data_IF_761127053729
#
_entry.id   IF_761127053729
#
_cell.length_a   1.000
_cell.length_b   1.000
_cell.length_c   1.000
_cell.angle_alpha   90.00
_cell.angle_beta   90.00
_cell.angle_gamma   90.00
#
_symmetry.space_group_name_H-M   'P 1'
#
loop_
_entity.id
_entity.type
_entity.pdbx_description
1 polymer ?
#
# COMPACT_ATOMS: atom_id res chain seq x y z
N UNK A 1 -23.54 4.10 -2.15
CA UNK A 1 -24.68 5.31 -2.13
C UNK A 1 -24.15 5.64 -0.42
N UNK A 2 -24.03 6.89 -0.73
CA UNK A 2 -24.05 7.83 0.58
C UNK A 2 -25.35 8.93 0.91
N UNK A 3 -25.82 8.61 1.50
CA UNK A 3 -26.83 10.09 1.81
C UNK A 3 -27.13 10.62 3.15
N UNK A 4 -26.44 12.13 3.35
CA UNK A 4 -26.46 12.24 5.20
C UNK A 4 -28.24 12.95 5.02
N UNK A 5 -28.40 13.69 6.27
CA UNK A 5 -29.54 14.60 6.80
C UNK A 5 -28.77 16.22 6.24
N UNK A 6 -27.88 16.25 5.29
CA UNK A 6 -27.02 17.51 4.52
C UNK A 6 -27.53 17.89 3.49
N UNK A 7 -28.51 16.83 3.08
CA UNK A 7 -28.74 16.63 1.61
C UNK A 7 -27.37 16.39 0.54
N UNK A 8 -26.62 15.61 1.52
CA UNK A 8 -25.74 15.12 0.64
C UNK A 8 -25.95 13.80 -0.05
N UNK A 9 -25.95 13.78 -1.63
CA UNK A 9 -26.28 12.37 -2.29
C UNK A 9 -25.08 12.01 -3.11
N UNK A 10 -24.29 10.78 -2.89
CA UNK A 10 -23.22 10.23 -3.69
C UNK A 10 -23.52 8.91 -3.41
N UNK A 11 -23.04 8.68 -4.98
CA UNK A 11 -22.90 7.28 -5.89
C UNK A 11 -21.41 7.24 -6.48
N UNK A 12 -20.47 6.50 -5.72
CA UNK A 12 -18.95 6.29 -5.67
C UNK A 12 -19.00 5.21 -6.00
N UNK A 13 -19.19 4.25 -7.23
CA UNK A 13 -18.77 3.04 -7.68
C UNK A 13 -17.06 2.65 -7.47
N UNK A 14 -16.98 1.72 -6.67
CA UNK A 14 -15.50 1.43 -6.72
C UNK A 14 -15.43 -0.02 -7.65
N UNK A 15 -15.04 -0.62 -8.79
CA UNK A 15 -15.18 -2.25 -9.03
C UNK A 15 -13.52 -2.44 -9.45
N UNK A 16 -13.50 -3.36 -8.85
CA UNK A 16 -11.95 -3.94 -9.92
C UNK A 16 -11.91 -5.37 -9.63
N UNK A 17 -11.11 -5.58 -10.16
CA UNK A 17 -10.82 -7.09 -10.65
C UNK A 17 -9.43 -7.75 -10.21
N UNK A 18 -9.56 -8.63 -9.16
CA UNK A 18 -8.21 -9.14 -8.62
C UNK A 18 -7.96 -10.63 -8.94
N UNK A 19 -7.02 -10.93 -9.63
CA UNK A 19 -6.18 -12.00 -10.42
C UNK A 19 -5.29 -12.50 -9.02
N UNK A 20 -5.45 -13.89 -8.31
CA UNK A 20 -4.41 -13.70 -7.54
C UNK A 20 -3.64 -15.64 -8.08
N UNK A 21 -2.08 -15.51 -7.87
CA UNK A 21 -1.83 -16.75 -8.00
C UNK A 21 -0.80 -16.98 -7.07
N UNK A 22 -1.37 -17.89 -6.05
CA UNK A 22 -0.81 -18.64 -4.46
C UNK A 22 0.23 -19.88 -5.25
N UNK A 23 1.70 -19.70 -4.92
CA UNK A 23 2.47 -21.13 -4.79
C UNK A 23 2.91 -21.19 -3.24
N UNK A 24 2.99 -22.92 -3.05
CA UNK A 24 3.18 -22.95 -1.53
C UNK A 24 4.43 -24.18 -2.01
N UNK A 25 5.31 -24.03 -1.68
CA UNK A 25 6.52 -25.15 -1.61
C UNK A 25 7.92 -25.11 -0.57
N UNK A 26 8.69 -25.93 -0.19
CA UNK A 26 9.45 -26.50 0.24
C UNK A 26 10.84 -26.59 0.05
N UNK A 27 11.55 -26.38 0.72
CA UNK A 27 13.32 -26.11 0.44
C UNK A 27 13.95 -27.48 0.65
N UNK A 28 15.03 -28.22 0.16
CA UNK A 28 15.80 -29.66 0.81
C UNK A 28 15.74 -29.83 2.02
N UNK A 29 15.38 -28.79 2.44
CA UNK A 29 15.80 -28.96 4.58
C UNK A 29 13.97 -29.02 5.11
N UNK A 30 12.89 -29.38 4.44
CA UNK A 30 11.34 -29.31 4.36
C UNK A 30 11.08 -27.95 4.65
N UNK A 31 11.90 -26.58 4.45
CA UNK A 31 11.08 -25.19 5.55
C UNK A 31 10.11 -24.77 4.24
N UNK A 32 9.18 -24.58 5.01
CA UNK A 32 7.73 -24.33 4.09
C UNK A 32 7.89 -22.92 4.13
N UNK A 33 8.15 -22.36 2.30
CA UNK A 33 7.63 -20.96 2.10
C UNK A 33 6.45 -21.08 0.79
N UNK A 34 6.03 -20.10 0.93
CA UNK A 34 5.05 -19.33 0.32
C UNK A 34 5.17 -17.57 -0.17
N UNK A 35 4.83 -17.64 -1.28
CA UNK A 35 4.60 -16.74 -2.48
C UNK A 35 3.40 -16.53 -2.85
N UNK A 36 2.62 -15.14 -3.48
CA UNK A 36 1.72 -14.73 -3.66
C UNK A 36 1.72 -13.22 -4.83
N UNK A 37 1.00 -13.51 -6.20
CA UNK A 37 1.22 -13.32 -7.19
C UNK A 37 -0.03 -12.44 -7.18
N UNK A 38 -0.49 -10.68 -7.28
CA UNK A 38 -1.20 -10.23 -7.21
C UNK A 38 -1.33 -9.17 -8.43
N UNK A 39 -2.34 -9.43 -9.35
CA UNK A 39 -2.35 -8.49 -10.04
C UNK A 39 -3.99 -7.84 -10.42
N UNK A 40 -4.17 -6.65 -10.77
CA UNK A 40 -5.11 -5.79 -9.94
C UNK A 40 -5.72 -4.78 -11.37
N UNK A 41 -6.84 -4.98 -11.96
CA UNK A 41 -7.44 -4.45 -12.93
C UNK A 41 -8.86 -3.54 -12.24
N UNK A 42 -8.89 -2.35 -13.43
CA UNK A 42 -10.29 -1.77 -13.44
C UNK A 42 -11.88 -2.36 -13.16
N UNK A 43 -11.62 -2.74 -14.72
CA UNK A 43 -12.85 -3.60 -15.25
C UNK A 43 -12.04 -5.05 -15.77
N UNK A 44 -12.59 -5.93 -16.11
CA UNK A 44 -12.72 -6.86 -16.92
C UNK A 44 -12.14 -6.99 -18.35
N UNK A 45 -11.71 -5.79 -18.48
CA UNK A 45 -11.91 -5.19 -20.20
C UNK A 45 -10.32 -4.63 -20.14
N UNK A 46 -9.61 -4.18 -18.88
CA UNK A 46 -8.26 -3.99 -18.91
C UNK A 46 -7.46 -5.43 -18.47
N UNK A 47 -7.88 -6.82 -18.64
CA UNK A 47 -7.10 -6.94 -18.39
C UNK A 47 -6.55 -7.54 -19.67
N UNK A 48 -5.14 -8.02 -19.63
CA UNK A 48 -4.57 -8.44 -20.55
C UNK A 48 -4.68 -9.84 -21.57
N UNK A 49 -4.42 -9.90 -22.49
CA UNK A 49 -4.38 -11.18 -23.19
C UNK A 49 -4.00 -12.71 -22.43
N UNK A 50 -4.95 -13.70 -22.31
CA UNK A 50 -4.44 -14.86 -22.12
C UNK A 50 -2.58 -15.13 -21.89
N UNK A 51 -1.94 -14.60 -22.46
CA UNK A 51 -0.88 -15.30 -22.84
C UNK A 51 0.20 -14.27 -22.20
N UNK A 52 -0.59 -13.02 -22.31
CA UNK A 52 0.42 -12.03 -21.30
C UNK A 52 0.19 -12.81 -19.51
N UNK A 53 -0.98 -13.08 -19.29
CA UNK A 53 -1.17 -13.78 -17.87
C UNK A 53 -0.23 -14.61 -17.64
N UNK A 54 -0.48 -15.81 -18.54
CA UNK A 54 0.71 -16.93 -18.54
C UNK A 54 2.11 -17.06 -18.44
N UNK A 55 2.61 -15.77 -18.99
CA UNK A 55 3.82 -15.19 -19.38
C UNK A 55 4.13 -14.60 -17.83
N UNK A 56 2.94 -14.26 -16.89
CA UNK A 56 3.62 -13.30 -15.65
C UNK A 56 3.61 -14.65 -14.43
N UNK A 57 2.60 -15.66 -14.59
CA UNK A 57 2.57 -16.62 -14.08
C UNK A 57 3.83 -17.24 -13.79
N UNK A 58 4.37 -17.74 -15.59
CA UNK A 58 5.58 -18.59 -15.53
C UNK A 58 6.43 -17.66 -14.93
N UNK A 59 6.57 -16.57 -15.53
CA UNK A 59 7.17 -15.63 -14.34
C UNK A 59 7.43 -15.48 -12.77
N UNK A 60 6.26 -15.15 -12.29
CA UNK A 60 6.26 -15.97 -10.75
C UNK A 60 6.53 -17.23 -10.26
N UNK A 61 6.19 -18.10 -10.88
CA UNK A 61 6.90 -19.52 -10.85
C UNK A 61 8.78 -19.85 -11.05
N UNK A 62 9.17 -19.17 -11.34
CA UNK A 62 10.85 -19.14 -11.76
C UNK A 62 11.27 -18.33 -10.52
N UNK A 63 10.57 -17.22 -10.29
CA UNK A 63 10.84 -16.20 -9.01
C UNK A 63 10.75 -17.65 -7.28
N UNK A 64 9.61 -18.04 -7.45
CA UNK A 64 9.20 -19.06 -6.06
C UNK A 64 10.62 -20.34 -6.82
N UNK A 65 11.32 -20.58 -7.76
CA UNK A 65 12.00 -21.76 -7.63
C UNK A 65 13.47 -21.17 -7.89
N UNK A 66 13.63 -19.78 -7.66
CA UNK A 66 14.65 -19.20 -7.44
C UNK A 66 14.91 -18.78 -5.98
N UNK A 67 13.66 -18.76 -5.41
CA UNK A 67 13.54 -18.63 -3.68
C UNK A 67 13.98 -19.71 -3.11
N UNK A 68 12.79 -21.15 -3.86
CA UNK A 68 13.46 -22.40 -3.28
C UNK A 68 14.95 -22.45 -3.19
N UNK A 69 15.51 -21.87 -3.81
CA UNK A 69 17.38 -22.36 -4.44
C UNK A 69 17.96 -21.58 -3.83
N UNK A 70 17.63 -20.49 -3.09
CA UNK A 70 18.54 -19.22 -2.76
C UNK A 70 19.18 -20.13 -1.65
N UNK A 71 20.18 -19.45 -1.34
CA UNK A 71 21.36 -19.67 -0.32
C UNK A 71 20.94 -19.11 1.18
N UNK A 72 20.63 -19.83 1.87
CA UNK A 72 20.45 -19.72 3.75
C UNK A 72 21.63 -18.88 4.26
N UNK A 73 21.12 -17.54 4.96
CA UNK A 73 22.14 -16.74 5.44
C UNK A 73 22.34 -17.96 6.61
N UNK A 74 23.85 -18.35 6.86
CA UNK A 74 24.42 -18.92 8.50
C UNK A 74 24.48 -18.18 9.73
N UNK A 75 24.70 -17.03 9.34
CA UNK A 75 24.34 -15.69 10.65
C UNK A 75 23.56 -15.17 10.55
N UNK A 76 23.25 -14.47 11.63
CA UNK A 76 22.24 -12.98 11.70
C UNK A 76 22.37 -11.63 11.07
N UNK A 77 22.18 -11.36 9.51
CA UNK A 77 22.42 -10.37 9.29
C UNK A 77 22.44 -8.53 9.83
N UNK A 78 23.49 -7.87 10.13
CA UNK A 78 23.53 -6.63 10.89
C UNK A 78 23.84 -5.46 9.48
N UNK A 79 22.93 -4.81 8.75
CA UNK A 79 23.58 -3.85 8.01
C UNK A 79 22.48 -3.39 7.40
N UNK A 80 22.67 -2.59 5.70
CA UNK A 80 21.34 -1.73 5.19
C UNK A 80 21.08 -2.85 4.49
N UNK A 81 19.84 -2.63 4.04
CA UNK A 81 19.03 -2.93 3.81
C UNK A 81 18.26 -2.46 2.23
N UNK A 82 18.26 -3.02 1.42
CA UNK A 82 17.67 -1.99 0.12
C UNK A 82 16.29 -3.35 -0.02
N UNK A 83 15.29 -2.49 -0.03
CA UNK A 83 13.80 -3.36 -0.25
C UNK A 83 13.16 -2.56 -1.79
N UNK A 84 13.16 -3.73 -2.41
CA UNK A 84 12.56 -3.53 -3.85
C UNK A 84 11.01 -3.37 -4.43
N UNK A 85 11.15 -3.02 -5.46
CA UNK A 85 9.23 -3.29 -5.81
C UNK A 85 8.14 -3.15 -4.58
N UNK A 86 7.66 -4.35 -4.67
CA UNK A 86 6.45 -5.22 -3.75
C UNK A 86 6.89 -5.09 -2.35
N UNK A 87 8.45 -5.13 -2.30
CA UNK A 87 9.11 -5.52 -0.73
C UNK A 87 8.85 -3.83 0.01
N UNK A 88 9.28 -2.85 -1.10
CA UNK A 88 9.42 -1.89 -0.65
C UNK A 88 7.85 -0.92 -0.34
N UNK A 89 6.76 -1.28 -1.26
CA UNK A 89 5.49 -0.97 -0.50
C UNK A 89 4.68 -1.80 0.24
N UNK A 90 4.99 -3.24 0.53
CA UNK A 90 4.48 -3.84 2.21
C UNK A 90 5.66 -2.92 3.30
N UNK A 91 6.85 -2.77 3.32
CA UNK A 91 7.28 -2.46 4.09
C UNK A 91 6.65 -0.93 4.87
N UNK A 92 6.39 -0.55 3.62
CA UNK A 92 5.57 1.24 3.92
C UNK A 92 4.28 1.22 4.36
N UNK A 93 3.39 0.24 3.68
CA UNK A 93 2.38 -0.22 4.06
C UNK A 93 1.84 -0.29 5.52
N UNK A 94 3.10 -1.58 5.83
CA UNK A 94 2.81 -2.55 7.51
C UNK A 94 3.18 -1.16 8.32
N UNK A 95 4.09 -0.54 8.12
CA UNK A 95 4.48 0.49 9.23
C UNK A 95 4.09 1.91 9.25
N UNK A 96 3.58 1.97 7.96
CA UNK A 96 2.38 3.66 8.21
C UNK A 96 1.15 3.59 7.85
N UNK A 97 0.79 2.74 7.28
CA UNK A 97 -0.70 2.59 6.38
C UNK A 97 -1.60 1.58 7.66
N UNK A 98 -1.06 0.17 7.26
CA UNK A 98 -2.11 -0.63 8.43
C UNK A 98 -1.60 -1.06 10.11
N UNK A 99 -0.84 0.03 10.38
CA UNK A 99 0.32 0.30 11.68
C UNK A 99 -1.40 1.78 12.39
N UNK A 100 -1.85 2.49 11.65
CA UNK A 100 -2.83 3.74 11.82
C UNK A 100 -1.84 4.53 12.12
N UNK A 101 -0.57 4.64 11.46
CA UNK A 101 -0.04 5.82 12.28
C UNK A 101 0.16 6.74 12.19
N UNK A 102 -0.44 7.02 11.01
CA UNK A 102 -1.00 8.23 10.44
C UNK A 102 -2.44 9.08 9.99
N UNK A 103 -3.31 7.73 10.91
CA UNK A 103 -4.50 8.45 11.32
C UNK A 103 -4.69 8.86 12.90
N UNK A 104 -5.49 10.06 13.08
CA UNK A 104 -5.97 10.74 14.12
C UNK A 104 -7.22 9.73 14.88
N UNK A 105 -6.31 8.67 15.65
CA UNK A 105 -7.97 8.07 16.61
C UNK A 105 -7.41 9.15 18.04
N UNK A 106 -8.56 9.61 18.71
CA UNK A 106 -8.43 10.13 20.01
C UNK A 106 -7.75 9.41 21.32
N UNK A 107 -7.73 8.17 21.13
CA UNK A 107 -7.04 7.00 22.01
C UNK A 107 -5.40 7.02 21.58
N UNK A 108 -5.07 7.30 20.40
CA UNK A 108 -3.44 8.01 19.82
C UNK A 108 -3.15 9.43 20.38
N UNK A 109 -3.76 10.16 20.53
CA UNK A 109 -3.61 11.90 20.97
C UNK A 109 -2.56 11.27 22.42
N UNK A 110 -3.58 10.41 23.59
CA UNK A 110 -3.21 10.71 24.81
C UNK A 110 -1.29 10.12 25.25
N UNK A 111 -1.31 8.83 24.01
CA UNK A 111 0.10 8.10 23.74
C UNK A 111 1.43 8.73 23.38
N UNK A 112 2.32 9.29 24.70
CA UNK A 112 3.21 9.70 24.25
C UNK A 112 4.16 8.83 22.78
N UNK A 113 4.05 7.86 22.81
CA UNK A 113 4.41 7.32 21.74
C UNK A 113 3.83 7.42 20.35
N UNK A 114 2.77 7.80 19.87
CA UNK A 114 2.12 8.18 18.79
C UNK A 114 2.89 9.25 18.04
N UNK A 115 2.60 8.94 16.65
CA UNK A 115 3.08 10.03 15.74
C UNK A 115 2.04 10.98 16.01
N UNK A 116 1.00 11.31 16.64
CA UNK A 116 0.38 12.63 16.47
C UNK A 116 0.99 13.28 17.49
N UNK A 117 2.06 13.21 18.62
CA UNK A 117 2.74 13.76 19.47
C UNK A 117 3.66 14.68 19.03
N UNK A 118 4.08 13.92 17.61
CA UNK A 118 5.27 14.48 16.59
C UNK A 118 4.69 15.30 15.28
N UNK A 119 3.62 15.53 16.10
CA UNK A 119 3.29 17.10 14.62
C UNK A 119 4.16 18.67 14.66
N UNK A 120 4.73 18.51 13.83
CA UNK A 120 5.33 19.19 13.37
C UNK A 120 6.78 19.45 13.84
N UNK A 121 7.20 18.00 13.76
CA UNK A 121 8.24 17.70 14.10
C UNK A 121 8.79 16.50 12.77
N UNK A 122 10.62 16.29 13.30
CA UNK A 122 11.06 15.47 12.72
C UNK A 122 10.67 14.12 12.48
N UNK A 123 9.88 13.30 11.91
CA UNK A 123 10.11 11.61 11.81
C UNK A 123 10.84 10.89 11.22
N UNK A 124 11.34 11.50 10.28
CA UNK A 124 12.21 10.87 8.78
C UNK A 124 13.22 11.61 8.05
N UNK A 125 13.91 11.04 7.38
CA UNK A 125 15.06 11.65 6.52
C UNK A 125 14.44 12.59 6.22
N UNK A 126 15.04 13.78 5.65
CA UNK A 126 14.79 15.27 5.24
C UNK A 126 14.43 14.91 3.68
N UNK A 127 15.13 13.99 3.10
CA UNK A 127 14.98 13.58 1.45
C UNK A 127 13.69 12.60 1.44
N UNK A 128 12.59 12.44 2.57
CA UNK A 128 11.67 11.79 2.40
C UNK A 128 10.52 12.99 2.62
N UNK A 129 9.44 12.71 1.58
CA UNK A 129 8.25 13.61 1.99
C UNK A 129 7.25 12.84 1.34
N UNK A 130 5.69 12.41 1.99
CA UNK A 130 4.64 11.77 2.04
C UNK A 130 3.67 12.24 1.60
N UNK A 131 2.90 12.23 0.50
CA UNK A 131 1.78 12.75 -0.74
C UNK A 131 0.63 11.91 -0.52
N UNK A 132 -0.86 11.87 -0.01
CA UNK A 132 -1.40 11.64 -0.71
C UNK A 132 -2.66 12.02 -1.70
N UNK A 133 -2.72 11.85 -2.82
CA UNK A 133 -3.39 12.52 -3.80
C UNK A 133 -5.05 11.52 -3.70
N UNK A 134 -6.01 12.27 -3.54
CA UNK A 134 -7.38 11.23 -3.43
C UNK A 134 -7.92 11.62 -4.81
N UNK A 135 -7.45 12.30 -5.82
CA UNK A 135 -8.22 12.15 -7.04
C UNK A 135 -7.32 11.70 -8.17
N UNK A 136 -6.34 11.16 -7.73
CA UNK A 136 -5.64 10.64 -8.92
C UNK A 136 -5.74 9.33 -9.55
N UNK A 137 -6.01 9.59 -10.77
CA UNK A 137 -6.87 8.36 -11.57
C UNK A 137 -5.47 7.71 -11.96
N UNK A 138 -4.21 8.03 -12.72
CA UNK A 138 -3.25 7.44 -13.03
C UNK A 138 -2.07 7.71 -12.70
N UNK A 139 -0.80 6.88 -12.44
CA UNK A 139 0.54 6.96 -12.48
C UNK A 139 1.23 6.34 -13.43
N UNK A 140 2.02 6.95 -13.92
CA UNK A 140 3.39 6.68 -15.16
C UNK A 140 2.52 5.60 -15.93
N UNK A 141 1.53 6.03 -16.13
CA UNK A 141 0.21 4.99 -17.31
C UNK A 141 0.03 3.85 -16.59
N UNK A 142 -0.16 3.97 -15.05
CA UNK A 142 -0.88 2.63 -14.39
C UNK A 142 -2.02 3.55 -14.42
N UNK A 143 -3.65 2.85 -13.83
CA UNK A 143 -4.37 3.10 -13.88
C UNK A 143 -4.74 3.08 -12.02
N UNK A 144 -4.82 3.66 -11.25
CA UNK A 144 -4.95 3.76 -10.19
C UNK A 144 -6.46 3.80 -9.21
N UNK A 145 -6.64 2.33 -8.70
CA UNK A 145 -8.24 2.11 -8.18
C UNK A 145 -8.42 2.75 -6.60
N UNK A 146 -7.66 3.88 -6.29
CA UNK A 146 -7.43 4.33 -4.73
C UNK A 146 -8.32 5.58 -4.66
N UNK A 147 -8.28 6.47 -6.01
CA UNK A 147 -8.83 7.67 -6.13
C UNK A 147 -10.70 8.07 -5.94
N UNK A 148 -10.75 8.18 -4.67
CA UNK A 148 -11.92 8.69 -4.72
C UNK A 148 -12.05 10.38 -4.44
N UNK A 149 -14.18 10.90 -4.80
CA UNK A 149 -14.36 12.32 -4.84
C UNK A 149 -14.74 12.63 -3.49
N UNK A 150 -15.49 11.88 -2.50
CA UNK A 150 -15.50 11.71 -1.54
C UNK A 150 -14.84 10.75 0.06
N UNK A 151 -14.89 10.99 0.90
CA UNK A 151 -14.49 10.15 1.84
C UNK A 151 -16.00 9.65 2.27
N UNK A 152 -15.85 8.47 3.67
CA UNK A 152 -16.60 7.76 3.36
C UNK A 152 -17.86 8.50 4.73
N UNK A 153 -17.26 10.10 4.94
CA UNK A 153 -17.91 10.64 6.01
C UNK A 153 -18.75 11.48 4.89
N UNK A 154 -18.10 11.68 3.63
CA UNK A 154 -19.27 12.26 3.04
C UNK A 154 -18.73 14.07 2.70
N UNK A 155 -17.17 13.79 3.26
CA UNK A 155 -16.59 15.22 2.64
C UNK A 155 -15.83 15.19 1.24
N UNK A 156 -15.43 16.40 0.72
CA UNK A 156 -14.88 16.14 -0.51
C UNK A 156 -13.30 16.53 0.35
N UNK A 157 -12.11 15.49 0.04
CA UNK A 157 -10.96 16.09 0.51
C UNK A 157 -10.19 17.05 -0.29
N UNK A 158 -9.03 17.54 0.63
CA UNK A 158 -8.19 18.44 -0.58
C UNK A 158 -7.91 17.14 -1.77
N UNK A 159 -7.40 17.59 -3.29
CA UNK A 159 -7.09 17.06 -3.91
C UNK A 159 -5.46 16.54 -3.91
N UNK A 160 -5.19 17.24 -3.00
CA UNK A 160 -3.38 16.34 -2.15
C UNK A 160 -3.40 16.69 -0.97
N UNK A 161 -3.05 15.64 -0.22
CA UNK A 161 -2.59 15.88 1.13
C UNK A 161 -1.07 15.77 1.63
N UNK A 162 -0.20 16.91 2.33
CA UNK A 162 1.17 16.27 2.74
C UNK A 162 0.98 16.25 4.05
N UNK A 163 1.12 14.63 4.17
CA UNK A 163 1.11 14.23 4.87
C UNK A 163 2.50 14.34 6.32
N UNK A 164 3.52 14.26 5.26
CA UNK A 164 5.20 14.35 5.86
C UNK A 164 5.99 15.25 4.88
N UNK A 165 6.51 16.50 4.86
CA UNK A 165 6.69 17.20 4.05
C UNK A 165 8.72 17.28 4.33
N UNK A 166 9.53 16.91 3.76
CA UNK A 166 11.18 16.92 4.32
C UNK A 166 11.22 16.54 5.34
N UNK A 167 10.79 14.93 5.62
CA UNK A 167 11.04 14.19 6.91
C UNK A 167 10.27 14.91 8.23
N UNK A 168 9.61 15.87 8.05
CA UNK A 168 8.52 16.91 8.81
C UNK A 168 7.04 16.44 9.04
N UNK A 169 6.70 16.09 9.90
CA UNK A 169 5.09 15.49 9.58
C UNK A 169 4.16 16.21 10.07
N UNK A 170 3.14 16.55 9.07
CA UNK A 170 2.58 17.76 9.40
C UNK A 170 1.15 17.61 9.59
N UNK A 171 0.74 16.72 8.84
CA UNK A 171 -0.44 16.51 9.00
C UNK A 171 -1.05 14.63 9.14
N UNK A 172 -1.97 14.76 9.88
CA UNK A 172 -2.70 13.49 10.18
C UNK A 172 -4.19 13.33 9.46
N UNK A 173 -4.35 12.30 9.01
CA UNK A 173 -5.13 11.61 8.19
C UNK A 173 -6.48 11.50 9.25
N UNK A 174 -7.66 12.31 9.29
CA UNK A 174 -8.52 12.51 10.16
C UNK A 174 -9.78 11.87 9.76
N UNK A 175 -10.63 11.05 10.04
CA UNK A 175 -12.19 11.16 10.07
C UNK A 175 -12.66 12.34 11.05
N UNK A 176 -13.91 13.17 10.53
CA UNK A 176 -14.24 14.13 11.59
C UNK A 176 -15.15 13.26 11.72
#
# INVERSE_FOLDING_TARGET
YLSTTEDVNIKQPHNYVRLTAKATFEDDNNVKMSDELNLYFLSPADMPSIDVLKEKVRKFADDCMEMRNAPKLEDDYKGPVLYGDDASKQVFTSNFLSSGQFYAKQSMQEDPKSLGQKLGKSIMDERISILNYTDRKEYNGIALAGHYAVDADGFKPEPVMTIVDKGVFKMMLNRK
#
